data_IF_596516241990
#
_entry.id   IF_596516241990
#
_cell.length_a   1.000
_cell.length_b   1.000
_cell.length_c   1.000
_cell.angle_alpha   90.00
_cell.angle_beta   90.00
_cell.angle_gamma   90.00
#
_symmetry.space_group_name_H-M   'P 1'
#
loop_
_entity.id
_entity.type
_entity.pdbx_description
1 polymer ?
#
# COMPACT_ATOMS: atom_id res chain seq x y z
N UNK A 1 6.76 -13.25 8.62
CA UNK A 1 6.76 -12.50 7.68
C UNK A 1 6.40 -11.60 7.19
N UNK A 2 6.55 -11.09 6.26
CA UNK A 2 6.30 -9.63 5.70
C UNK A 2 5.71 -10.12 4.28
N UNK A 3 4.51 -9.16 4.06
CA UNK A 3 3.97 -9.28 2.37
C UNK A 3 3.83 -7.79 2.31
N UNK A 4 4.20 -7.90 0.68
CA UNK A 4 3.99 -6.49 0.17
C UNK A 4 3.09 -7.06 -1.03
N UNK A 5 2.12 -5.96 -0.72
CA UNK A 5 1.29 -5.61 -2.29
C UNK A 5 1.55 -4.84 -3.19
N UNK A 6 1.63 -5.18 -4.47
CA UNK A 6 1.91 -4.32 -5.18
C UNK A 6 1.00 -3.63 -6.09
N UNK A 7 0.24 -2.48 -6.32
CA UNK A 7 -1.24 -2.23 -6.81
C UNK A 7 -0.65 -1.89 -8.60
N UNK A 8 -0.90 -2.66 -9.32
CA UNK A 8 -0.61 -2.68 -10.98
C UNK A 8 -1.18 -1.14 -11.18
N UNK A 9 -1.11 0.05 -11.03
CA UNK A 9 -1.95 1.18 -11.32
C UNK A 9 -1.62 1.81 -12.88
N UNK A 10 -1.30 1.50 -13.81
CA UNK A 10 -0.54 1.74 -15.10
C UNK A 10 -1.09 1.16 -15.82
N UNK A 11 -0.99 1.12 -17.35
CA UNK A 11 -2.40 0.28 -18.22
C UNK A 11 -1.72 0.94 -19.41
N UNK A 12 -0.81 -0.43 -20.45
CA UNK A 12 -0.46 0.19 -21.74
C UNK A 12 -1.55 0.25 -22.60
N UNK A 13 -2.28 0.91 -23.45
CA UNK A 13 -2.82 1.26 -24.44
C UNK A 13 -2.37 1.12 -25.95
N UNK A 14 -2.70 -0.34 -26.02
CA UNK A 14 -2.01 -0.70 -27.01
C UNK A 14 -3.31 -0.65 -28.59
N UNK A 15 -4.12 -0.48 -28.27
CA UNK A 15 -5.50 -0.01 -29.31
C UNK A 15 -5.42 0.93 -30.32
N UNK A 16 -4.74 1.74 -29.67
CA UNK A 16 -4.39 3.59 -30.30
C UNK A 16 -3.08 3.22 -30.75
N UNK A 17 -2.35 2.41 -31.16
CA UNK A 17 -0.92 2.78 -31.80
C UNK A 17 0.06 3.76 -30.77
N UNK A 18 -0.62 4.15 -29.85
CA UNK A 18 0.42 4.90 -28.76
C UNK A 18 1.07 4.26 -27.37
N UNK A 19 1.89 4.18 -27.52
CA UNK A 19 2.64 3.58 -26.41
C UNK A 19 2.56 4.51 -25.20
N UNK A 20 1.46 4.61 -24.74
CA UNK A 20 1.13 5.24 -23.65
C UNK A 20 0.77 4.82 -22.56
N UNK A 21 1.66 4.44 -21.24
CA UNK A 21 1.18 4.05 -20.07
C UNK A 21 0.02 5.41 -19.49
N UNK A 22 -1.03 5.21 -19.12
CA UNK A 22 -2.47 5.38 -18.57
C UNK A 22 -2.28 5.08 -17.07
N UNK A 23 -2.92 6.41 -15.97
CA UNK A 23 -2.70 5.83 -15.11
C UNK A 23 -4.04 5.54 -14.87
N UNK A 24 -4.49 4.25 -13.64
CA UNK A 24 -5.89 3.92 -13.30
C UNK A 24 -5.91 4.87 -11.94
N UNK A 25 -7.37 5.35 -12.29
CA UNK A 25 -7.45 6.01 -11.12
C UNK A 25 -8.80 5.45 -10.11
N UNK A 26 -9.04 4.19 -10.14
CA UNK A 26 -10.08 3.66 -9.65
C UNK A 26 -9.51 3.58 -8.37
N UNK A 27 -10.46 4.04 -7.50
CA UNK A 27 -10.29 3.66 -5.81
C UNK A 27 -10.45 2.39 -5.32
N UNK A 28 -9.46 1.86 -4.60
CA UNK A 28 -9.18 0.33 -4.21
C UNK A 28 -8.94 0.83 -2.49
N UNK A 29 -10.21 0.19 -1.49
CA UNK A 29 -10.41 0.44 -0.52
C UNK A 29 -9.75 -0.64 0.46
N UNK A 30 -8.64 -0.21 1.51
CA UNK A 30 -7.72 -1.28 2.32
C UNK A 30 -8.27 -1.25 3.61
N UNK A 31 -8.44 -2.20 4.67
CA UNK A 31 -8.27 -1.79 6.27
C UNK A 31 -6.79 -2.08 6.70
N UNK A 32 -7.17 -2.15 7.86
CA UNK A 32 -5.94 -2.10 8.87
C UNK A 32 -5.24 -3.82 9.32
N UNK A 33 -6.46 -4.19 8.53
CA UNK A 33 -5.80 -5.85 8.62
C UNK A 33 -6.25 -6.65 7.69
N UNK A 34 -5.22 -7.36 7.17
CA UNK A 34 -5.95 -8.25 5.96
C UNK A 34 -5.31 -9.64 6.20
N UNK A 35 -6.84 -10.23 6.02
CA UNK A 35 -6.53 -12.01 6.22
C UNK A 35 -6.48 -12.52 4.85
N UNK A 36 -6.16 -13.87 4.93
CA UNK A 36 -5.82 -14.32 3.52
C UNK A 36 -6.05 -15.50 3.79
N UNK A 37 -6.84 -16.12 3.28
CA UNK A 37 -7.85 -17.37 3.55
C UNK A 37 -7.16 -18.70 3.09
N UNK A 38 -6.95 -19.76 3.80
CA UNK A 38 -6.66 -21.35 3.17
C UNK A 38 -6.37 -21.38 1.85
N UNK A 39 -7.08 -20.70 0.95
CA UNK A 39 -7.01 -21.39 -0.23
C UNK A 39 -5.95 -20.53 -1.04
N UNK A 40 -5.67 -19.44 -0.48
CA UNK A 40 -4.96 -18.40 -1.04
C UNK A 40 -3.54 -18.40 -0.99
N UNK A 41 -3.25 -19.11 0.00
CA UNK A 41 -1.90 -19.41 0.82
C UNK A 41 -1.19 -20.74 0.73
N UNK A 42 -0.66 -20.97 0.87
CA UNK A 42 0.73 -22.81 0.86
C UNK A 42 -0.31 -23.41 1.79
N UNK A 43 -0.09 -24.67 2.30
CA UNK A 43 -0.50 -25.97 2.91
C UNK A 43 -0.05 -24.97 4.12
N UNK A 44 1.21 -24.81 4.04
CA UNK A 44 2.21 -24.12 5.50
C UNK A 44 2.24 -22.97 6.32
N UNK A 45 0.90 -22.28 6.03
CA UNK A 45 0.11 -21.63 6.58
C UNK A 45 -1.18 -21.42 7.72
N UNK A 46 -1.16 -23.07 7.82
CA UNK A 46 -2.29 -23.61 8.63
C UNK A 46 -3.65 -23.27 7.80
N UNK A 47 -4.86 -24.46 8.59
CA UNK A 47 -6.43 -24.53 7.85
C UNK A 47 -6.89 -22.91 8.50
N UNK A 48 -6.20 -22.08 9.48
CA UNK A 48 -6.76 -20.66 9.39
C UNK A 48 -6.18 -19.70 8.42
N UNK A 49 -5.63 -19.84 8.10
CA UNK A 49 -5.18 -18.55 6.96
C UNK A 49 -3.85 -17.97 7.68
N UNK A 50 -3.51 -16.43 7.42
CA UNK A 50 -2.98 -15.95 7.77
C UNK A 50 -3.51 -13.78 7.75
N UNK A 51 -3.26 -13.60 8.74
CA UNK A 51 -3.53 -12.63 8.69
C UNK A 51 -2.27 -11.27 8.97
N UNK A 52 -2.45 -10.56 8.18
CA UNK A 52 -1.34 -9.29 8.18
C UNK A 52 -1.78 -7.90 9.08
N UNK A 53 -1.27 -6.90 9.41
CA UNK A 53 -1.47 -5.76 9.94
C UNK A 53 -0.55 -4.96 8.96
N UNK A 54 -1.41 -3.41 8.74
CA UNK A 54 -1.03 -2.77 7.81
C UNK A 54 0.27 -2.27 8.12
N UNK A 55 1.56 -2.04 7.87
CA UNK A 55 2.37 -0.92 8.05
C UNK A 55 2.88 -0.53 7.54
N UNK A 56 2.72 0.03 6.10
CA UNK A 56 3.13 0.94 5.31
C UNK A 56 2.74 1.57 4.42
N UNK A 57 1.84 2.69 3.66
CA UNK A 57 1.28 2.44 2.52
C UNK A 57 2.40 3.56 2.03
N UNK A 58 2.75 3.45 0.40
CA UNK A 58 3.09 4.15 -0.88
C UNK A 58 2.73 4.75 -1.25
N UNK A 59 2.40 6.29 -1.50
CA UNK A 59 1.38 6.77 -2.53
C UNK A 59 2.14 7.39 -3.85
N UNK A 60 1.84 7.16 -4.70
CA UNK A 60 2.24 8.30 -5.81
C UNK A 60 0.88 9.18 -6.32
N UNK A 61 1.51 10.34 -6.87
CA UNK A 61 0.64 11.77 -6.64
C UNK A 61 1.58 11.86 -8.14
N UNK A 62 0.14 12.03 -9.28
CA UNK A 62 0.05 12.49 -10.55
C UNK A 62 -0.29 11.94 -11.62
N UNK A 63 -0.11 12.26 -13.08
CA UNK A 63 -0.99 11.36 -14.10
C UNK A 63 -0.15 10.84 -14.73
N UNK A 64 0.97 10.55 -14.77
CA UNK A 64 2.25 10.01 -15.63
C UNK A 64 3.34 8.76 -14.70
N UNK A 65 3.73 7.92 -15.43
CA UNK A 65 4.65 6.94 -15.13
C UNK A 65 5.50 7.54 -15.03
N UNK A 66 5.98 8.32 -15.85
CA UNK A 66 7.80 9.26 -15.66
C UNK A 66 7.75 10.38 -14.47
N UNK A 67 6.34 10.91 -13.87
CA UNK A 67 6.61 12.26 -13.68
C UNK A 67 5.71 11.91 -12.32
N UNK A 68 5.53 12.38 -11.53
CA UNK A 68 4.95 13.13 -10.17
C UNK A 68 6.00 12.63 -8.93
N UNK A 69 5.28 12.45 -7.65
CA UNK A 69 5.59 12.21 -6.48
C UNK A 69 5.33 11.24 -5.18
N UNK A 70 6.26 10.99 -4.89
CA UNK A 70 5.82 9.84 -3.62
C UNK A 70 5.86 9.98 -2.34
N UNK A 71 4.82 9.71 -1.74
CA UNK A 71 5.08 9.93 -0.37
C UNK A 71 4.87 8.39 0.66
N UNK A 72 4.61 8.62 1.82
CA UNK A 72 4.62 7.29 2.58
C UNK A 72 3.86 7.29 3.42
N UNK A 73 2.72 6.61 3.96
CA UNK A 73 2.27 6.47 5.40
C UNK A 73 3.15 5.29 6.20
N UNK A 74 3.83 5.23 6.90
CA UNK A 74 5.00 4.44 8.23
C UNK A 74 3.81 4.66 9.60
N UNK A 75 3.44 2.92 10.25
CA UNK A 75 3.54 2.97 11.33
C UNK A 75 4.27 2.64 12.07
N UNK A 76 5.01 3.52 12.97
CA UNK A 76 6.30 3.68 14.18
C UNK A 76 5.76 2.33 15.09
N UNK A 77 6.90 1.37 15.39
CA UNK A 77 6.61 0.26 16.41
C UNK A 77 6.38 0.81 17.40
N UNK A 78 5.53 -0.35 18.20
CA UNK A 78 5.08 -0.09 19.54
C UNK A 78 6.17 -0.10 20.67
N UNK A 79 6.00 0.72 21.35
CA UNK A 79 7.11 1.03 22.77
C UNK A 79 6.68 0.95 23.68
N UNK A 80 7.29 0.81 24.71
CA UNK A 80 6.72 1.24 26.28
C UNK A 80 5.20 1.24 26.63
N UNK A 81 4.92 -0.03 26.09
CA UNK A 81 3.10 -0.07 26.30
C UNK A 81 2.18 0.85 25.49
N UNK A 82 2.89 1.49 24.39
CA UNK A 82 2.26 2.49 23.37
C UNK A 82 2.22 1.98 22.51
N UNK A 83 1.34 2.22 22.26
CA UNK A 83 0.51 1.71 20.34
C UNK A 83 1.60 2.56 19.70
N UNK A 84 2.03 2.34 18.27
CA UNK A 84 2.68 2.57 17.43
C UNK A 84 1.65 3.69 16.87
N UNK A 85 2.36 5.01 16.32
CA UNK A 85 1.50 6.24 15.21
C UNK A 85 2.04 6.31 14.10
N UNK A 86 0.99 6.58 13.38
CA UNK A 86 1.15 6.45 11.78
C UNK A 86 1.79 8.07 11.27
N UNK A 87 3.09 7.74 10.91
CA UNK A 87 3.64 9.20 10.27
C UNK A 87 3.29 9.66 8.92
N UNK A 88 3.08 10.63 8.62
CA UNK A 88 3.51 10.60 7.00
C UNK A 88 4.78 11.22 6.46
N UNK A 89 5.00 10.61 5.70
CA UNK A 89 6.25 11.29 5.15
C UNK A 89 6.49 11.25 3.20
N UNK A 90 7.01 12.81 3.46
CA UNK A 90 6.90 13.77 2.52
C UNK A 90 8.18 14.11 2.23
N UNK A 91 9.02 13.68 1.88
CA UNK A 91 10.41 13.30 1.73
C UNK A 91 11.18 13.94 2.64
N UNK A 92 11.62 14.87 3.25
CA UNK A 92 12.20 15.39 4.60
C UNK A 92 11.00 15.93 5.36
N UNK A 93 9.64 16.06 4.98
CA UNK A 93 8.61 16.46 6.32
C UNK A 93 7.87 15.35 6.41
N UNK A 94 7.73 14.96 7.92
CA UNK A 94 7.57 14.31 8.87
C UNK A 94 6.39 14.45 9.57
N UNK A 95 5.26 13.99 9.40
CA UNK A 95 4.12 14.97 10.30
C UNK A 95 3.53 13.37 10.99
N UNK A 96 3.06 13.54 11.85
CA UNK A 96 1.94 12.74 12.68
C UNK A 96 0.66 13.11 12.24
N UNK A 97 0.23 11.49 11.71
CA UNK A 97 -1.35 11.23 11.38
C UNK A 97 -2.26 10.60 12.33
N UNK A 98 -3.36 11.10 12.11
CA UNK A 98 -4.45 9.87 12.49
C UNK A 98 -4.66 8.98 11.62
N UNK A 99 -4.83 7.86 12.30
CA UNK A 99 -5.80 6.26 11.48
C UNK A 99 -6.62 6.60 9.97
N UNK A 100 -7.42 7.39 10.80
CA UNK A 100 -8.71 7.80 9.75
C UNK A 100 -8.06 8.59 8.46
N UNK A 101 -7.13 8.76 8.48
CA UNK A 101 -6.43 9.97 7.38
C UNK A 101 -6.24 8.90 5.99
#
# INVERSE_FOLDING_TARGET
PLLVLHLKRFVFDVKKGVRAARKLHKRVAYGATLRLDAGVTDADVGAGGAAYALRSVVCHHGQSMRGGHYTAYVRTAAAGGTAGVWVHCDDAALRVVDEAE
#
